data_IF_988970486025
#
_entry.id   IF_988970486025
#
_cell.length_a   1.000
_cell.length_b   1.000
_cell.length_c   1.000
_cell.angle_alpha   90.00
_cell.angle_beta   90.00
_cell.angle_gamma   90.00
#
_symmetry.space_group_name_H-M   'P 1'
#
loop_
_entity.id
_entity.type
_entity.pdbx_description
1 polymer ?
#
# COMPACT_ATOMS: atom_id res chain seq x y z
N UNK A 1 -16.73 -20.00 6.88
CA UNK A 1 -16.89 -18.62 6.85
C UNK A 1 -15.69 -18.01 6.17
N UNK A 2 -16.38 -16.82 5.14
CA UNK A 2 -15.29 -15.81 4.24
C UNK A 2 -14.65 -15.37 5.43
N UNK A 3 -13.23 -14.67 5.22
CA UNK A 3 -12.16 -13.99 5.68
C UNK A 3 -12.57 -12.73 4.89
N UNK A 4 -12.33 -11.67 5.73
CA UNK A 4 -12.24 -10.08 5.43
C UNK A 4 -10.95 -9.92 5.78
N UNK A 5 -10.07 -9.55 5.00
CA UNK A 5 -8.69 -9.00 5.41
C UNK A 5 -8.66 -7.73 4.81
N UNK A 6 -7.99 -7.11 5.30
CA UNK A 6 -7.12 -5.66 5.13
C UNK A 6 -5.29 -5.60 5.48
N UNK A 7 -5.15 -5.19 3.90
CA UNK A 7 -3.79 -4.91 3.72
C UNK A 7 -3.62 -2.99 3.46
N UNK A 8 -2.82 -2.73 4.43
CA UNK A 8 -2.61 -0.93 4.31
C UNK A 8 -0.99 -0.70 4.88
N UNK A 9 -0.46 0.26 4.15
CA UNK A 9 0.77 1.01 4.72
C UNK A 9 0.21 1.98 5.08
N UNK A 10 0.81 2.80 6.12
CA UNK A 10 0.28 3.60 7.15
C UNK A 10 1.62 4.04 7.38
N UNK A 11 1.92 5.09 7.93
CA UNK A 11 2.81 5.71 8.58
C UNK A 11 2.59 5.66 10.19
N UNK A 12 3.85 5.65 11.26
CA UNK A 12 3.71 5.88 12.36
C UNK A 12 2.15 6.93 13.01
N UNK A 13 1.90 7.49 12.42
CA UNK A 13 0.75 9.20 12.88
C UNK A 13 -0.06 8.55 12.24
N UNK A 14 -0.91 7.13 11.55
CA UNK A 14 -1.60 7.22 10.55
C UNK A 14 -1.87 7.55 9.25
N UNK A 15 -0.99 8.09 9.25
CA UNK A 15 -1.43 8.41 7.28
C UNK A 15 -0.96 7.79 6.24
N UNK A 16 -1.92 7.68 5.35
CA UNK A 16 -2.35 6.36 4.74
C UNK A 16 -1.41 7.14 3.20
N UNK A 17 -2.25 8.42 3.01
CA UNK A 17 -2.37 9.67 1.75
C UNK A 17 -2.09 10.78 2.41
N UNK A 18 -1.51 12.10 1.16
CA UNK A 18 -1.30 13.07 2.14
C UNK A 18 -2.79 13.85 2.24
N UNK A 19 -3.04 14.30 3.09
CA UNK A 19 -3.93 14.85 3.71
C UNK A 19 -5.54 15.65 2.56
N UNK A 20 -4.89 16.23 1.98
CA UNK A 20 -5.48 17.04 1.32
C UNK A 20 -5.58 16.72 -0.05
N UNK A 21 -4.72 15.52 -0.54
CA UNK A 21 -4.77 15.15 -1.57
C UNK A 21 -3.99 15.44 -2.91
N UNK A 22 -3.39 16.40 -2.74
CA UNK A 22 -2.94 17.44 -3.72
C UNK A 22 -1.54 16.94 -4.63
N UNK A 23 -0.96 16.39 -3.78
CA UNK A 23 0.05 15.29 -3.98
C UNK A 23 -0.03 14.20 -5.20
N UNK A 24 -1.70 13.91 -5.31
CA UNK A 24 -2.03 12.50 -6.01
C UNK A 24 -1.40 11.64 -5.63
N UNK A 25 -1.64 10.42 -6.33
CA UNK A 25 -0.64 9.10 -6.15
C UNK A 25 0.37 9.16 -6.90
N UNK A 26 1.49 10.05 -7.05
CA UNK A 26 2.21 9.83 -7.58
C UNK A 26 3.80 9.09 -6.44
N UNK A 27 4.73 8.36 -7.81
CA UNK A 27 5.93 7.59 -7.66
C UNK A 27 7.28 8.66 -6.49
N UNK A 28 6.88 9.65 -6.83
CA UNK A 28 7.49 11.23 -6.61
C UNK A 28 7.46 11.29 -4.89
N UNK A 29 6.34 10.89 -4.44
CA UNK A 29 5.64 11.32 -3.11
C UNK A 29 5.77 9.73 -2.32
N UNK A 30 6.21 9.21 -3.08
CA UNK A 30 5.85 7.34 -2.30
C UNK A 30 7.34 7.58 -1.22
N UNK A 31 7.12 7.50 -0.04
CA UNK A 31 7.80 7.35 1.28
C UNK A 31 8.37 6.46 1.24
N UNK A 32 8.30 5.52 0.27
CA UNK A 32 9.26 4.16 0.49
C UNK A 32 10.48 4.00 -0.57
N UNK A 33 10.22 5.28 -1.20
CA UNK A 33 11.36 6.20 -1.92
C UNK A 33 12.96 6.12 -1.06
N UNK A 34 12.57 6.10 0.24
CA UNK A 34 13.59 6.32 0.98
C UNK A 34 14.41 4.88 1.29
N UNK A 35 13.50 3.76 1.72
CA UNK A 35 13.71 2.59 1.03
C UNK A 35 15.29 1.99 0.25
N UNK A 36 15.91 1.47 1.19
CA UNK A 36 17.10 0.13 0.17
C UNK A 36 16.39 -0.28 -1.47
N UNK A 37 16.89 -0.31 -2.22
CA UNK A 37 16.32 -1.01 -3.44
C UNK A 37 16.26 -2.64 -3.24
N UNK A 38 16.68 -2.77 -2.05
CA UNK A 38 16.23 -4.84 -1.51
C UNK A 38 15.07 -4.67 -0.54
N UNK A 39 15.00 -3.92 0.16
CA UNK A 39 13.91 -4.04 0.85
C UNK A 39 12.57 -2.94 0.35
N UNK A 40 12.62 -2.54 -0.80
CA UNK A 40 11.49 -2.05 -1.65
C UNK A 40 11.11 -3.67 -2.70
N UNK A 41 11.92 -4.35 -2.85
CA UNK A 41 11.63 -5.54 -3.23
C UNK A 41 11.10 -6.53 -2.94
N UNK A 42 11.33 -6.56 -1.60
CA UNK A 42 10.51 -7.47 -0.49
C UNK A 42 8.70 -7.29 0.02
N UNK A 43 8.90 -5.81 -0.07
CA UNK A 43 7.63 -5.27 0.70
C UNK A 43 7.13 -5.26 -0.99
N UNK A 44 7.54 -5.18 -2.24
CA UNK A 44 6.35 -5.97 -3.47
C UNK A 44 5.82 -6.70 -3.24
N UNK A 45 6.83 -7.82 -3.08
CA UNK A 45 6.84 -9.19 -3.01
C UNK A 45 5.49 -9.70 -2.33
N UNK A 46 5.74 -8.77 -1.15
CA UNK A 46 4.64 -8.93 0.03
C UNK A 46 3.23 -8.84 -0.38
N UNK A 47 3.33 -7.23 -0.75
CA UNK A 47 1.80 -6.79 -1.27
C UNK A 47 1.15 -7.60 -2.40
N UNK A 48 2.19 -8.40 -3.69
CA UNK A 48 1.56 -9.16 -4.49
C UNK A 48 1.22 -10.25 -3.85
N UNK A 49 2.03 -11.10 -2.65
CA UNK A 49 1.38 -12.06 -2.68
C UNK A 49 0.01 -12.26 -1.57
N UNK A 50 -0.21 -11.10 -0.67
CA UNK A 50 -1.46 -10.86 -0.34
C UNK A 50 -2.27 -10.33 -1.05
N UNK A 51 -2.21 -9.79 -2.20
CA UNK A 51 -3.52 -9.65 -3.34
C UNK A 51 -3.67 -10.88 -4.09
N UNK A 52 -2.78 -11.65 -4.34
CA UNK A 52 -2.79 -13.00 -5.47
C UNK A 52 -3.37 -14.30 -4.28
N UNK A 53 -3.03 -14.10 -3.01
CA UNK A 53 -3.94 -15.18 -2.22
C UNK A 53 -5.42 -14.45 -1.85
N UNK A 54 -5.93 -13.20 -2.27
CA UNK A 54 -7.57 -13.40 -2.02
C UNK A 54 -8.38 -13.69 -3.55
N UNK A 55 -9.33 -13.76 -3.13
CA UNK A 55 -10.26 -14.08 -4.33
C UNK A 55 -10.44 -13.13 -5.18
N UNK A 56 -10.73 -11.75 -4.37
CA UNK A 56 -11.55 -10.57 -4.31
C UNK A 56 -10.98 -9.72 -4.08
N UNK A 57 -10.76 -8.72 -4.79
CA UNK A 57 -10.19 -7.10 -4.14
C UNK A 57 -11.51 -5.90 -4.33
N UNK A 58 -11.85 -5.46 -2.59
CA UNK A 58 -12.51 -4.79 -2.72
C UNK A 58 -11.94 -3.09 -2.65
N UNK A 59 -12.26 -2.29 -3.99
CA UNK A 59 -11.42 -1.23 -3.90
C UNK A 59 -12.31 0.47 -3.20
N UNK A 60 -12.20 0.73 -3.46
CA UNK A 60 -13.08 2.28 -2.99
C UNK A 60 -12.78 2.91 -4.43
N UNK A 61 -13.56 3.54 -5.35
CA UNK A 61 -13.60 4.30 -6.76
C UNK A 61 -12.60 4.76 -6.69
N UNK A 62 -11.51 6.00 -5.83
CA UNK A 62 -10.92 6.89 -6.14
C UNK A 62 -9.78 6.43 -6.57
#
# INVERSE_FOLDING_TARGET
MGTIAVFENVSLDGVTQDPTGDEGVSRSGDWRAALTPADRREWDKLILEDALSAQVLLLGRR
#
